data_IF_503883476237
#
_entry.id   IF_503883476237
#
_cell.length_a   1.000
_cell.length_b   1.000
_cell.length_c   1.000
_cell.angle_alpha   90.00
_cell.angle_beta   90.00
_cell.angle_gamma   90.00
#
_symmetry.space_group_name_H-M   'P 1'
#
loop_
_entity.id
_entity.type
_entity.pdbx_description
1 polymer ?
#
# COMPACT_ATOMS: atom_id res chain seq x y z
N UNK A 1 6.20 -1.18 31.22
CA UNK A 1 5.19 -0.78 32.09
C UNK A 1 4.71 0.65 31.87
N UNK A 2 3.83 0.72 30.78
CA UNK A 2 3.91 2.44 30.20
C UNK A 2 3.16 2.77 31.80
N UNK A 3 3.80 3.68 32.82
CA UNK A 3 3.53 4.99 33.51
C UNK A 3 2.58 5.89 32.93
N UNK A 4 0.43 5.23 33.20
CA UNK A 4 -0.55 6.04 32.81
C UNK A 4 -0.30 7.55 33.00
N UNK A 5 -0.56 8.53 32.36
CA UNK A 5 -0.43 9.67 33.07
C UNK A 5 -1.46 9.90 33.51
N UNK A 6 -1.83 10.43 34.56
CA UNK A 6 -3.37 11.10 35.22
C UNK A 6 -3.22 12.55 34.56
N UNK A 7 -4.59 12.54 33.66
CA UNK A 7 -4.70 13.66 33.21
C UNK A 7 -5.83 14.21 34.62
N UNK A 8 -6.06 15.65 34.63
CA UNK A 8 -7.49 16.00 35.49
C UNK A 8 -8.49 17.18 34.14
N UNK A 9 -9.40 16.60 33.62
CA UNK A 9 -9.98 17.65 33.11
C UNK A 9 -11.54 18.31 34.57
N UNK A 10 -11.15 19.48 34.70
CA UNK A 10 -12.23 19.50 36.14
C UNK A 10 -13.12 20.06 35.61
N UNK A 11 -14.49 19.55 35.80
CA UNK A 11 -15.59 20.29 35.79
C UNK A 11 -15.87 21.66 35.99
N UNK A 12 -15.59 22.39 36.66
CA UNK A 12 -15.52 23.36 36.83
C UNK A 12 -14.34 23.87 36.61
N UNK A 13 -14.48 25.82 36.86
CA UNK A 13 -12.65 26.21 36.98
C UNK A 13 -12.21 25.84 38.39
N UNK A 14 -10.81 25.57 38.22
CA UNK A 14 -10.05 25.25 39.49
C UNK A 14 -9.52 26.20 40.87
N UNK A 15 -10.27 27.52 40.31
CA UNK A 15 -10.03 28.81 41.25
C UNK A 15 -11.53 28.60 42.32
N UNK A 16 -12.30 28.01 41.63
CA UNK A 16 -14.39 27.55 42.12
C UNK A 16 -13.67 26.33 43.12
N UNK A 17 -13.29 25.72 42.59
CA UNK A 17 -12.93 24.07 43.62
C UNK A 17 -12.17 24.34 44.87
N UNK A 18 -11.15 25.21 44.68
CA UNK A 18 -10.16 25.43 45.48
C UNK A 18 -11.04 26.90 46.76
N UNK A 19 -11.74 27.41 45.78
CA UNK A 19 -12.25 28.51 46.97
C UNK A 19 -13.27 27.26 47.90
N UNK A 20 -14.15 26.67 47.30
CA UNK A 20 -15.41 26.17 48.10
C UNK A 20 -14.26 24.60 48.76
N UNK A 21 -13.37 24.12 48.89
CA UNK A 21 -12.65 23.16 49.69
C UNK A 21 -12.50 24.17 50.69
N UNK A 22 -11.22 25.51 50.61
CA UNK A 22 -11.52 26.34 51.82
C UNK A 22 -12.11 26.34 52.27
N UNK A 23 -13.62 27.09 52.24
CA UNK A 23 -15.08 27.43 53.03
C UNK A 23 -15.40 26.21 53.24
N UNK A 24 -15.51 24.99 53.14
CA UNK A 24 -15.88 23.63 53.68
C UNK A 24 -14.63 23.47 54.77
N UNK A 25 -13.90 23.64 54.51
CA UNK A 25 -12.82 22.96 55.41
C UNK A 25 -12.75 24.21 56.80
N UNK A 26 -12.80 24.89 56.32
CA UNK A 26 -12.70 26.24 57.74
C UNK A 26 -14.66 26.15 58.50
N UNK A 27 -15.41 25.89 57.53
CA UNK A 27 -16.82 25.63 58.44
C UNK A 27 -16.81 24.48 59.27
N UNK A 28 -16.09 23.40 58.69
CA UNK A 28 -15.77 22.23 59.73
C UNK A 28 -14.95 22.17 60.84
N UNK A 29 -14.20 23.23 60.45
CA UNK A 29 -13.45 23.43 61.73
C UNK A 29 -14.08 24.36 62.57
N UNK A 30 -14.59 25.13 62.04
CA UNK A 30 -15.91 25.90 63.34
C UNK A 30 -16.73 25.24 63.81
N UNK A 31 -17.33 24.11 62.99
CA UNK A 31 -18.05 23.52 63.70
C UNK A 31 -18.08 22.52 64.70
N UNK A 32 -16.05 21.63 64.18
CA UNK A 32 -15.71 21.27 65.43
C UNK A 32 -15.67 22.15 66.36
N UNK A 33 -15.11 23.40 66.43
CA UNK A 33 -14.66 24.45 67.83
C UNK A 33 -16.35 24.40 68.44
N UNK A 34 -17.45 24.48 67.70
CA UNK A 34 -18.87 24.67 68.62
C UNK A 34 -19.40 23.89 68.67
N UNK A 35 -19.24 22.36 68.49
CA UNK A 35 -19.81 20.92 68.27
C UNK A 35 -18.69 20.25 69.49
N UNK A 36 -17.56 20.47 70.02
CA UNK A 36 -17.20 20.01 71.16
C UNK A 36 -17.09 20.50 72.44
N UNK A 37 -18.10 21.35 72.23
CA UNK A 37 -18.56 22.04 73.82
C UNK A 37 -20.07 21.75 73.68
N UNK A 38 -20.61 21.41 72.90
CA UNK A 38 -21.72 20.76 73.38
C UNK A 38 -22.30 19.03 72.89
N UNK A 39 -21.48 18.00 72.22
CA UNK A 39 -21.84 16.42 72.23
C UNK A 39 -20.42 15.88 72.74
N UNK A 40 -19.11 16.59 73.15
CA UNK A 40 -18.07 16.04 73.13
C UNK A 40 -17.19 15.79 72.59
N UNK A 41 -15.54 15.71 72.58
CA UNK A 41 -14.41 16.00 72.02
C UNK A 41 -14.59 14.58 70.98
N UNK A 42 -15.10 13.68 71.58
CA UNK A 42 -15.07 12.23 70.30
C UNK A 42 -15.85 12.34 69.17
N UNK A 43 -17.74 12.61 69.53
CA UNK A 43 -18.24 12.86 68.79
C UNK A 43 -18.11 13.93 67.80
N UNK A 44 -17.81 14.61 68.28
CA UNK A 44 -17.80 16.21 67.32
C UNK A 44 -16.30 15.73 66.39
N UNK A 45 -15.42 14.66 67.15
CA UNK A 45 -14.35 14.69 65.96
C UNK A 45 -15.04 13.71 65.25
N UNK A 46 -15.62 13.07 65.55
CA UNK A 46 -16.23 11.74 64.17
C UNK A 46 -17.12 12.73 63.66
N UNK A 47 -17.75 13.50 63.79
CA UNK A 47 -19.21 14.27 62.75
C UNK A 47 -17.88 14.88 61.82
N UNK A 48 -16.99 15.69 61.68
CA UNK A 48 -16.41 16.49 61.74
C UNK A 48 -15.09 15.49 60.17
N UNK A 49 -14.71 14.27 60.79
CA UNK A 49 -13.89 13.29 60.08
C UNK A 49 -14.97 13.08 58.79
N UNK A 50 -16.23 13.02 59.15
CA UNK A 50 -16.76 12.26 58.21
C UNK A 50 -17.80 13.60 56.91
N UNK A 51 -18.00 14.73 58.18
CA UNK A 51 -17.97 15.65 56.83
C UNK A 51 -16.32 16.12 56.01
N UNK A 52 -15.54 16.13 56.50
CA UNK A 52 -14.19 16.21 55.83
C UNK A 52 -14.16 15.01 54.82
N UNK A 53 -14.48 13.98 55.09
CA UNK A 53 -14.13 12.76 54.16
C UNK A 53 -15.13 13.11 52.68
N UNK A 54 -16.43 13.46 53.13
CA UNK A 54 -17.27 14.04 51.68
C UNK A 54 -16.82 15.18 51.50
N UNK A 55 -16.51 16.07 52.07
CA UNK A 55 -16.05 16.84 51.16
C UNK A 55 -14.69 16.90 50.12
N UNK A 56 -13.74 15.64 50.55
CA UNK A 56 -12.65 15.48 49.98
C UNK A 56 -13.46 14.62 48.77
N UNK A 57 -13.86 13.66 49.41
CA UNK A 57 -15.39 12.50 47.63
C UNK A 57 -15.72 13.92 46.82
N UNK A 58 -16.06 15.09 47.39
CA UNK A 58 -16.72 15.87 46.08
C UNK A 58 -16.03 16.58 45.45
N UNK A 59 -14.39 17.26 45.92
CA UNK A 59 -13.45 17.40 45.48
C UNK A 59 -12.89 16.55 44.21
N UNK A 60 -12.61 15.27 45.02
CA UNK A 60 -12.41 14.15 43.95
C UNK A 60 -13.29 13.57 42.84
N UNK A 61 -14.10 13.89 42.88
CA UNK A 61 -15.52 13.82 41.69
C UNK A 61 -15.30 15.49 41.09
N UNK A 62 -15.18 16.09 41.59
CA UNK A 62 -15.00 17.41 40.58
C UNK A 62 -13.43 18.12 39.35
N UNK A 63 -12.94 17.63 40.50
CA UNK A 63 -11.24 17.15 39.41
C UNK A 63 -11.11 16.24 38.70
N UNK A 64 -12.18 15.07 38.35
CA UNK A 64 -12.67 14.62 37.35
C UNK A 64 -11.49 13.08 36.99
N UNK A 65 -10.53 12.63 37.76
CA UNK A 65 -9.20 11.81 37.14
C UNK A 65 -9.60 10.96 36.56
N UNK A 66 -9.55 11.70 35.11
CA UNK A 66 -9.33 9.84 33.59
C UNK A 66 -8.21 9.35 34.17
N UNK A 67 -8.36 8.33 33.63
CA UNK A 67 -7.14 7.20 33.76
C UNK A 67 -7.36 7.22 32.49
N UNK A 68 -6.75 7.91 31.51
CA UNK A 68 -6.99 7.89 29.86
C UNK A 68 -5.24 6.71 29.59
N UNK A 69 -5.88 5.52 29.29
CA UNK A 69 -5.01 4.02 28.52
C UNK A 69 -4.96 4.53 27.73
N UNK A 70 -4.00 4.43 26.84
CA UNK A 70 -3.80 4.99 25.40
C UNK A 70 -3.19 3.31 24.98
N UNK A 71 -4.23 2.64 24.47
CA UNK A 71 -3.60 1.42 23.81
C UNK A 71 -3.42 1.45 22.52
N UNK A 72 -1.87 1.73 21.88
CA UNK A 72 -1.84 2.02 20.47
C UNK A 72 -1.60 0.46 19.37
N UNK A 73 -2.95 0.69 19.32
CA UNK A 73 -2.69 -0.82 17.85
C UNK A 73 -1.90 -0.45 16.94
N UNK A 74 -0.49 -1.14 16.84
CA UNK A 74 0.00 -1.30 16.00
C UNK A 74 -0.67 -1.98 15.02
N UNK A 75 -1.37 -1.27 13.97
CA UNK A 75 -1.88 -2.28 13.01
C UNK A 75 -0.93 -2.19 11.87
N UNK A 76 -0.17 -3.61 11.34
CA UNK A 76 0.53 -3.59 10.20
C UNK A 76 -0.31 -3.03 9.44
N UNK A 77 0.74 -2.31 8.05
CA UNK A 77 -0.02 -1.20 7.11
C UNK A 77 0.05 -3.00 5.68
N UNK A 78 -0.84 -3.37 5.02
CA UNK A 78 -1.31 -3.88 4.16
C UNK A 78 -0.53 -3.87 3.26
N UNK A 79 0.69 -4.89 2.54
CA UNK A 79 1.05 -4.83 1.51
C UNK A 79 0.92 -5.31 0.43
N UNK A 80 0.69 -5.00 -1.10
CA UNK A 80 -0.22 -5.57 -1.87
C UNK A 80 1.28 -5.81 -2.91
N UNK A 81 1.57 -7.36 -3.39
CA UNK A 81 2.46 -7.49 -4.44
C UNK A 81 1.80 -8.28 -5.50
N UNK A 82 1.64 -7.47 -7.02
CA UNK A 82 1.48 -7.53 -7.64
C UNK A 82 2.18 -8.35 -8.57
N UNK A 83 2.32 -9.20 -8.82
CA UNK A 83 3.12 -9.88 -10.18
C UNK A 83 2.62 -10.14 -11.19
N UNK A 84 3.10 -9.83 -12.37
CA UNK A 84 2.44 -9.93 -14.18
C UNK A 84 2.59 -11.07 -14.52
N UNK A 85 1.97 -11.84 -14.65
CA UNK A 85 1.10 -13.29 -15.44
C UNK A 85 1.07 -13.47 -16.66
N UNK A 86 1.29 -12.52 -17.86
CA UNK A 86 1.32 -12.16 -18.87
C UNK A 86 1.81 -12.65 -19.20
N UNK A 87 1.09 -12.94 -20.97
CA UNK A 87 1.95 -14.10 -22.01
C UNK A 87 3.54 -13.22 -22.12
N UNK A 88 3.60 -11.66 -22.25
CA UNK A 88 5.10 -11.52 -22.54
C UNK A 88 6.23 -12.15 -21.08
N UNK A 89 5.82 -12.08 -20.07
CA UNK A 89 6.83 -12.92 -19.21
C UNK A 89 7.13 -14.18 -19.15
N UNK A 90 6.62 -15.03 -20.39
CA UNK A 90 7.25 -16.17 -21.11
C UNK A 90 8.84 -15.35 -21.45
N UNK A 91 8.95 -14.26 -22.18
CA UNK A 91 10.12 -13.39 -23.28
C UNK A 91 11.36 -13.67 -22.06
N UNK A 92 12.75 -14.10 -22.44
CA UNK A 92 13.76 -13.74 -21.81
C UNK A 92 13.72 -12.97 -20.76
N UNK A 93 14.08 -13.32 -19.68
CA UNK A 93 14.28 -12.37 -18.35
C UNK A 93 16.19 -12.02 -18.62
N UNK A 94 16.80 -11.66 -17.10
CA UNK A 94 18.37 -11.66 -17.12
C UNK A 94 18.60 -13.31 -16.92
N UNK A 95 19.61 -13.63 -17.79
CA UNK A 95 20.10 -14.57 -17.85
C UNK A 95 19.95 -15.66 -18.55
N UNK A 96 20.86 -16.57 -18.69
CA UNK A 96 20.39 -17.61 -20.27
C UNK A 96 19.36 -18.56 -19.47
N UNK A 97 18.37 -18.72 -20.49
CA UNK A 97 17.17 -19.90 -20.51
C UNK A 97 16.45 -19.34 -19.34
N UNK A 98 16.64 -18.24 -18.86
CA UNK A 98 15.67 -17.74 -17.64
C UNK A 98 14.35 -17.22 -18.28
N UNK A 99 12.70 -17.06 -17.64
CA UNK A 99 12.28 -16.35 -18.13
C UNK A 99 12.31 -14.91 -17.12
N UNK A 100 11.00 -13.98 -18.07
CA UNK A 100 10.89 -13.05 -17.02
C UNK A 100 10.28 -13.14 -15.44
N UNK A 101 8.72 -13.81 -15.64
CA UNK A 101 8.43 -14.96 -14.49
C UNK A 101 9.54 -15.28 -14.07
N UNK A 102 10.30 -16.31 -14.28
CA UNK A 102 11.31 -16.71 -13.31
C UNK A 102 12.39 -15.72 -12.27
N UNK A 103 12.70 -14.77 -13.38
CA UNK A 103 13.23 -13.22 -12.31
C UNK A 103 12.25 -13.00 -11.42
N UNK A 104 10.97 -13.00 -11.92
CA UNK A 104 10.16 -12.32 -10.36
C UNK A 104 9.84 -13.22 -9.64
N UNK A 105 9.62 -14.53 -9.44
CA UNK A 105 10.02 -15.61 -8.66
C UNK A 105 11.33 -15.83 -7.85
N UNK A 106 12.43 -15.43 -8.78
CA UNK A 106 14.17 -15.76 -7.77
C UNK A 106 13.64 -14.33 -7.18
N UNK A 107 13.25 -12.59 -7.18
CA UNK A 107 13.61 -11.89 -6.72
C UNK A 107 12.81 -12.04 -5.09
N UNK A 108 11.42 -12.62 -5.36
CA UNK A 108 10.56 -12.94 -4.53
C UNK A 108 11.05 -14.25 -3.14
N UNK A 109 11.67 -15.19 -4.18
CA UNK A 109 11.66 -16.49 -3.02
C UNK A 109 13.12 -16.45 -2.88
N UNK A 110 14.14 -16.36 -4.09
CA UNK A 110 15.48 -16.73 -3.84
C UNK A 110 16.61 -15.90 -3.56
N UNK A 111 17.70 -16.06 -2.95
CA UNK A 111 18.85 -15.13 -2.64
C UNK A 111 19.08 -15.79 -1.33
N UNK A 112 20.15 -15.18 -0.77
CA UNK A 112 20.63 -15.38 0.87
C UNK A 112 19.17 -14.69 2.10
N UNK A 113 18.61 -13.81 1.15
CA UNK A 113 17.81 -12.80 2.40
C UNK A 113 16.46 -12.64 1.42
N UNK A 114 15.60 -13.91 1.30
CA UNK A 114 14.27 -13.63 0.45
C UNK A 114 13.06 -12.34 0.74
N UNK A 115 13.10 -12.05 -0.65
CA UNK A 115 12.57 -10.44 -0.06
C UNK A 115 10.64 -10.15 -0.03
N UNK A 116 10.68 -11.36 0.14
CA UNK A 116 9.03 -11.50 0.62
C UNK A 116 9.15 -12.26 2.41
N UNK A 117 10.46 -12.98 2.90
CA UNK A 117 10.23 -12.76 4.15
C UNK A 117 10.47 -11.41 4.90
N UNK A 118 11.57 -10.55 4.28
CA UNK A 118 12.19 -9.54 4.63
C UNK A 118 10.31 -8.54 4.98
N UNK A 119 9.39 -8.79 4.31
CA UNK A 119 8.40 -8.15 4.14
C UNK A 119 7.08 -8.51 4.96
N UNK A 120 7.12 -9.71 5.12
CA UNK A 120 6.06 -10.85 6.04
C UNK A 120 6.55 -10.04 7.52
N UNK A 121 7.39 -9.94 7.63
CA UNK A 121 8.61 -9.71 8.91
C UNK A 121 7.89 -8.18 9.50
N UNK A 122 7.43 -7.77 8.56
CA UNK A 122 7.05 -6.08 8.48
C UNK A 122 5.69 -5.48 8.39
N UNK A 123 5.32 -5.71 7.35
CA UNK A 123 3.46 -6.05 6.68
C UNK A 123 3.03 -7.22 6.73
N UNK A 124 1.49 -6.83 6.64
CA UNK A 124 0.80 -7.78 6.09
C UNK A 124 1.11 -8.27 4.68
N UNK A 125 1.33 -8.76 4.38
CA UNK A 125 2.02 -9.34 3.02
C UNK A 125 0.55 -9.99 2.20
N UNK A 126 -0.02 -9.32 1.08
CA UNK A 126 -0.95 -9.99 0.10
C UNK A 126 -0.78 -10.38 -1.16
N UNK A 127 -0.30 -11.34 -1.92
CA UNK A 127 0.14 -11.57 -3.08
C UNK A 127 -0.88 -11.33 -4.29
N UNK A 128 -1.00 -11.23 -5.58
CA UNK A 128 -1.73 -11.60 -6.63
C UNK A 128 -1.13 -11.47 -7.55
N UNK A 129 -1.75 -12.00 -8.55
CA UNK A 129 -1.41 -12.56 -10.11
C UNK A 129 -2.29 -11.23 -10.88
N UNK A 130 -1.61 -10.94 -11.78
CA UNK A 130 -2.34 -10.10 -12.75
C UNK A 130 -1.90 -10.74 -13.84
N UNK A 131 -2.99 -10.54 -14.54
CA UNK A 131 -3.87 -10.75 -16.13
C UNK A 131 -4.85 -10.15 -16.30
N UNK A 132 -5.52 -11.12 -17.12
CA UNK A 132 -7.24 -10.90 -17.45
C UNK A 132 -7.77 -9.91 -16.65
N UNK A 133 -7.49 -10.87 -15.12
CA UNK A 133 -8.24 -10.77 -14.16
C UNK A 133 -6.80 -10.87 -12.79
N UNK A 134 -7.68 -9.88 -11.62
CA UNK A 134 -6.94 -9.78 -10.44
C UNK A 134 -7.24 -11.27 -9.89
N UNK A 135 -5.97 -12.12 -9.31
CA UNK A 135 -6.02 -13.73 -8.95
C UNK A 135 -5.06 -13.74 -7.63
N UNK A 136 -5.72 -13.37 -6.32
CA UNK A 136 -5.02 -14.11 -5.27
C UNK A 136 -4.06 -15.55 -5.37
N UNK A 137 -2.85 -15.01 -4.32
CA UNK A 137 -2.08 -16.38 -4.90
C UNK A 137 -1.47 -16.28 -3.18
N UNK A 138 -1.50 -17.86 -3.24
CA UNK A 138 -0.65 -17.96 -2.10
C UNK A 138 0.91 -18.28 -2.25
N UNK A 139 1.60 -18.20 -0.81
CA UNK A 139 3.37 -18.02 -1.15
C UNK A 139 3.61 -19.47 -1.89
N UNK A 140 3.00 -20.67 -1.62
CA UNK A 140 3.51 -21.73 -1.83
C UNK A 140 3.04 -21.91 -3.80
N UNK A 141 1.90 -21.16 -4.27
CA UNK A 141 1.62 -20.76 -5.37
C UNK A 141 2.79 -20.35 -6.37
N UNK A 142 3.19 -19.36 -5.72
CA UNK A 142 4.64 -18.50 -6.96
C UNK A 142 5.29 -19.50 -7.17
N UNK A 143 5.86 -20.52 -7.42
CA UNK A 143 7.21 -21.33 -7.37
C UNK A 143 6.23 -21.83 -8.74
N UNK A 144 5.12 -22.67 -8.89
CA UNK A 144 3.94 -23.25 -9.51
C UNK A 144 3.75 -22.34 -10.76
N UNK A 145 3.73 -20.87 -10.70
CA UNK A 145 2.75 -19.87 -11.21
C UNK A 145 3.64 -20.18 -12.83
N UNK A 146 2.81 -19.72 -13.87
CA UNK A 146 2.94 -19.74 -15.22
C UNK A 146 2.89 -18.77 -15.89
N UNK A 147 3.37 -18.14 -16.43
CA UNK A 147 3.02 -17.15 -17.79
C UNK A 147 2.39 -17.74 -19.00
N UNK A 148 0.72 -16.96 -19.11
CA UNK A 148 -0.13 -17.30 -19.76
C UNK A 148 -1.04 -16.42 -20.02
N UNK A 149 -1.64 -15.64 -19.01
CA UNK A 149 -2.57 -14.81 -19.07
C UNK A 149 -2.46 -13.92 -20.46
N UNK A 150 -3.82 -13.46 -21.05
CA UNK A 150 -3.65 -12.53 -21.42
C UNK A 150 -3.18 -11.16 -20.87
N UNK A 151 -2.72 -10.15 -21.40
CA UNK A 151 -2.46 -8.44 -21.16
C UNK A 151 -3.71 -8.37 -20.17
N UNK A 152 -3.12 -7.75 -18.74
CA UNK A 152 -3.41 -7.36 -17.52
C UNK A 152 -4.02 -5.61 -17.63
N UNK A 153 -5.23 -5.80 -16.82
CA UNK A 153 -5.49 -3.88 -16.92
C UNK A 153 -4.60 -3.68 -15.21
N UNK A 154 -3.85 -2.75 -15.09
CA UNK A 154 -3.20 -2.47 -14.03
C UNK A 154 -4.46 -1.44 -13.01
N UNK A 155 -5.32 -0.68 -14.16
CA UNK A 155 -6.51 0.17 -12.79
C UNK A 155 -7.42 -0.48 -12.83
N UNK A 156 -7.88 -1.54 -13.60
CA UNK A 156 -8.63 -2.42 -12.38
C UNK A 156 -8.29 -3.32 -11.46
N UNK A 157 -7.06 -3.84 -11.25
CA UNK A 157 -6.23 -4.30 -10.52
C UNK A 157 -6.29 -3.67 -8.86
N UNK A 158 -5.71 -2.01 -9.02
CA UNK A 158 -5.48 -1.51 -8.40
C UNK A 158 -7.44 -0.81 -7.66
N UNK A 159 -8.19 -0.37 -8.87
CA UNK A 159 -9.45 -0.60 -8.18
C UNK A 159 -9.80 -1.36 -7.40
N UNK A 160 -9.80 -2.65 -7.29
CA UNK A 160 -10.18 -3.77 -6.33
C UNK A 160 -9.06 -3.94 -5.10
N UNK A 161 -8.05 -3.42 -4.89
CA UNK A 161 -7.11 -3.93 -3.44
C UNK A 161 -7.01 -2.27 -3.40
N UNK A 162 -7.74 -0.97 -3.77
CA UNK A 162 -7.06 0.41 -3.19
C UNK A 162 -7.56 0.40 -1.57
N UNK A 163 -8.49 -0.14 -1.47
CA UNK A 163 -9.43 0.14 0.03
C UNK A 163 -8.65 -1.09 1.30
N UNK A 164 -7.60 -2.12 0.64
CA UNK A 164 -7.66 -2.69 1.62
C UNK A 164 -5.62 -2.84 1.75
N UNK A 165 -5.22 -2.16 0.95
CA UNK A 165 -3.83 -1.75 0.47
C UNK A 165 -3.47 -0.77 0.35
N UNK A 166 -2.34 -0.29 1.99
CA UNK A 166 -1.64 0.55 1.97
C UNK A 166 -0.58 1.13 0.62
N UNK A 167 0.31 0.20 0.48
CA UNK A 167 1.49 -0.46 -0.86
C UNK A 167 1.34 -1.35 -1.15
N UNK A 168 1.21 -0.86 -2.80
CA UNK A 168 1.41 -2.08 -3.63
C UNK A 168 2.94 -1.85 -4.55
N UNK A 169 2.90 -2.96 -4.76
CA UNK A 169 4.92 -2.90 -5.19
C UNK A 169 4.47 -3.81 -6.72
N UNK A 170 5.15 -3.82 -7.64
CA UNK A 170 4.14 -4.19 -8.80
C UNK A 170 5.94 -5.00 -9.54
N UNK A 171 5.80 -5.96 -10.00
CA UNK A 171 6.72 -6.94 -10.50
C UNK A 171 6.15 -7.09 -12.14
N UNK A 172 6.68 -6.58 -12.96
CA UNK A 172 5.91 -6.10 -14.55
C UNK A 172 6.68 -5.95 -15.46
N UNK A 173 6.49 -6.34 -16.70
CA UNK A 173 7.43 -6.28 -17.86
C UNK A 173 6.74 -4.84 -18.77
N UNK A 174 6.04 -3.95 -18.09
CA UNK A 174 5.41 -2.90 -18.21
C UNK A 174 4.34 -2.92 -19.68
N UNK A 175 4.09 -3.98 -19.85
CA UNK A 175 3.09 -4.50 -20.70
C UNK A 175 2.12 -4.51 -20.31
N UNK A 176 1.28 -3.86 -19.30
CA UNK A 176 0.14 -3.74 -18.69
C UNK A 176 -0.86 -2.29 -19.23
N UNK A 177 -2.13 -2.42 -19.49
CA UNK A 177 -3.05 -2.09 -19.95
C UNK A 177 -3.30 -0.45 -18.24
N UNK A 178 -2.58 1.07 -19.08
CA UNK A 178 -3.15 1.85 -18.21
C UNK A 178 -3.66 2.52 -18.19
N UNK A 179 -4.38 2.85 -17.38
CA UNK A 179 -5.86 4.51 -17.82
C UNK A 179 -5.02 5.31 -17.05
N UNK A 180 -4.83 6.86 -17.36
CA UNK A 180 -4.52 7.67 -17.13
C UNK A 180 -5.53 8.63 -16.18
N UNK A 181 -6.51 8.25 -16.13
CA UNK A 181 -7.30 8.63 -14.83
C UNK A 181 -7.22 7.46 -13.98
N UNK A 182 -6.29 6.97 -13.09
CA UNK A 182 -6.12 6.18 -11.92
C UNK A 182 -6.79 6.81 -10.80
N UNK A 183 -7.79 5.90 -10.21
CA UNK A 183 -8.37 6.78 -9.07
C UNK A 183 -6.96 6.80 -7.97
N UNK A 184 -7.31 7.90 -7.17
CA UNK A 184 -6.64 8.23 -6.14
C UNK A 184 -6.67 6.59 -5.15
N UNK A 185 -5.48 6.01 -5.21
CA UNK A 185 -5.07 4.73 -4.57
C UNK A 185 -3.75 5.04 -4.02
N UNK A 186 -3.35 3.27 -3.52
CA UNK A 186 -2.23 3.56 -2.98
C UNK A 186 -0.74 3.45 -3.27
N UNK A 187 0.36 4.11 -3.14
CA UNK A 187 1.48 4.46 -3.39
C UNK A 187 1.94 2.68 -4.21
N UNK A 188 2.38 3.27 -5.46
CA UNK A 188 2.73 1.98 -6.04
C UNK A 188 4.34 2.19 -6.62
N UNK A 189 5.01 1.16 -6.33
CA UNK A 189 6.26 0.92 -6.51
C UNK A 189 6.68 -0.22 -7.13
N UNK A 190 7.21 0.07 -8.96
CA UNK A 190 7.34 -0.95 -9.75
C UNK A 190 9.43 -1.47 -9.63
N UNK A 191 9.23 -2.75 -9.74
CA UNK A 191 10.07 -3.75 -10.00
C UNK A 191 10.27 -3.78 -11.40
N UNK A 192 10.63 -3.31 -13.02
CA UNK A 192 10.68 -3.51 -13.86
C UNK A 192 11.83 -5.06 -14.25
N UNK A 193 11.14 -5.92 -14.74
CA UNK A 193 11.41 -7.62 -15.31
C UNK A 193 11.51 -7.60 -16.25
N UNK A 194 13.07 -8.07 -16.55
CA UNK A 194 13.25 -8.14 -17.87
C UNK A 194 14.78 -7.64 -18.22
N UNK A 195 15.82 -7.76 -19.24
CA UNK A 195 16.66 -7.43 -19.79
C UNK A 195 16.59 -6.11 -21.04
N UNK A 196 16.78 -4.98 -20.66
CA UNK A 196 16.48 -3.65 -21.20
C UNK A 196 18.01 -3.75 -22.59
N UNK A 197 19.13 -4.49 -22.06
CA UNK A 197 20.37 -4.33 -22.78
C UNK A 197 20.43 -5.37 -24.13
N UNK A 198 19.70 -6.58 -23.62
CA UNK A 198 19.13 -7.77 -24.59
C UNK A 198 18.07 -7.72 -25.33
N UNK A 199 16.80 -6.63 -24.70
CA UNK A 199 15.91 -6.10 -25.42
C UNK A 199 15.90 -5.94 -27.35
N UNK A 200 15.46 -6.98 -27.71
CA UNK A 200 15.71 -7.02 -29.03
C UNK A 200 14.07 -6.92 -29.26
N UNK A 201 13.52 -6.01 -30.19
CA UNK A 201 12.09 -5.58 -30.86
C UNK A 201 11.89 -5.18 -32.17
N UNK A 202 11.17 -5.22 -33.09
CA UNK A 202 10.78 -5.16 -34.58
C UNK A 202 9.44 -4.75 -34.39
N UNK A 203 8.92 -3.63 -35.04
CA UNK A 203 7.31 -3.97 -34.89
C UNK A 203 7.08 -2.69 -36.31
N UNK A 204 6.02 -2.73 -36.94
CA UNK A 204 5.52 -2.32 -38.33
C UNK A 204 4.76 -1.10 -37.57
N UNK A 205 5.61 -0.03 -37.57
CA UNK A 205 4.71 1.30 -36.97
C UNK A 205 3.45 1.71 -37.90
N UNK A 206 3.66 2.14 -39.26
CA UNK A 206 3.00 2.69 -39.88
C UNK A 206 2.87 1.46 -41.52
N UNK A 207 1.82 1.62 -42.22
CA UNK A 207 1.94 1.38 -43.47
C UNK A 207 1.20 2.28 -44.30
N UNK A 208 1.49 2.94 -45.16
CA UNK A 208 0.65 3.71 -46.15
C UNK A 208 0.65 3.45 -47.36
N UNK A 209 -0.48 2.87 -47.57
CA UNK A 209 -0.88 2.40 -49.29
C UNK A 209 -1.70 3.67 -49.97
N UNK A 210 -1.19 4.11 -51.03
CA UNK A 210 -2.45 4.11 -52.10
C UNK A 210 -3.65 3.57 -51.87
N UNK A 211 -5.12 4.27 -52.04
CA UNK A 211 -6.64 3.73 -51.88
C UNK A 211 -6.38 2.83 -53.36
N UNK A 212 -6.25 3.44 -54.42
CA UNK A 212 -6.46 2.93 -55.54
C UNK A 212 -5.16 2.79 -56.39
N UNK A 213 -4.65 1.73 -56.72
CA UNK A 213 -3.58 1.57 -58.38
C UNK A 213 -4.38 0.99 -59.53
N UNK A 214 -3.70 1.95 -60.44
CA UNK A 214 -3.85 1.32 -61.69
C UNK A 214 -3.36 0.28 -62.43
N UNK A 215 -4.25 -0.54 -62.90
CA UNK A 215 -3.26 -2.04 -63.63
C UNK A 215 -1.99 -1.44 -63.98
N UNK A 216 -0.75 -2.52 -64.21
CA UNK A 216 0.53 -2.40 -64.77
C UNK A 216 1.01 -1.00 -64.78
N UNK A 217 0.89 -0.48 -63.06
CA UNK A 217 1.59 0.95 -62.63
C UNK A 217 2.10 0.47 -61.67
N UNK A 218 3.29 0.98 -61.58
CA UNK A 218 3.85 0.67 -60.24
C UNK A 218 3.24 1.75 -58.96
N UNK A 219 3.48 0.89 -57.61
CA UNK A 219 2.66 1.53 -56.59
C UNK A 219 3.54 1.48 -55.10
N UNK A 220 3.66 2.73 -54.64
CA UNK A 220 5.01 2.94 -53.57
C UNK A 220 4.05 2.61 -52.41
N UNK A 221 4.54 2.13 -51.30
CA UNK A 221 4.31 1.93 -50.03
C UNK A 221 5.33 2.47 -48.92
N UNK A 222 4.80 3.15 -47.76
CA UNK A 222 5.96 3.77 -47.30
C UNK A 222 5.30 2.86 -45.91
N UNK A 223 6.56 1.96 -45.66
CA UNK A 223 6.37 1.39 -44.08
C UNK A 223 7.46 2.40 -43.27
N UNK A 224 6.74 2.02 -42.19
CA UNK A 224 7.53 2.70 -41.04
C UNK A 224 7.72 1.80 -39.99
N UNK A 225 9.32 1.65 -39.84
CA UNK A 225 10.04 0.61 -38.97
C UNK A 225 9.96 1.24 -37.45
N UNK A 226 9.95 0.32 -36.47
CA UNK A 226 10.56 1.05 -35.22
C UNK A 226 11.61 -0.65 -34.38
N UNK A 227 12.29 -0.16 -34.20
CA UNK A 227 13.13 -1.46 -33.82
C UNK A 227 14.14 -0.81 -32.60
N UNK A 228 14.81 -1.65 -31.43
CA UNK A 228 14.57 -1.76 -30.34
C UNK A 228 16.07 -2.58 -30.17
N UNK A 229 17.14 -2.59 -29.65
CA UNK A 229 18.07 -3.32 -29.91
C UNK A 229 18.78 -4.30 -31.30
N UNK A 230 18.04 -3.62 -32.19
CA UNK A 230 19.10 -3.79 -33.53
C UNK A 230 20.10 -2.68 -34.23
N UNK A 231 20.72 -2.18 -33.22
CA UNK A 231 21.28 -0.73 -33.75
C UNK A 231 22.35 -1.52 -34.69
N UNK A 232 22.65 -1.17 -35.77
CA UNK A 232 23.66 -1.72 -36.87
C UNK A 232 23.46 -3.27 -37.13
N UNK A 233 22.22 -3.37 -37.54
CA UNK A 233 21.69 -4.46 -37.97
C UNK A 233 20.74 -4.49 -38.89
N UNK A 234 21.47 -5.05 -40.09
CA UNK A 234 20.24 -4.74 -41.22
C UNK A 234 19.14 -5.63 -40.96
N UNK A 235 18.12 -4.82 -41.10
CA UNK A 235 17.11 -6.01 -41.36
C UNK A 235 16.12 -6.10 -42.48
N UNK A 236 15.80 -6.74 -42.79
CA UNK A 236 15.36 -7.59 -44.37
C UNK A 236 13.29 -7.36 -44.19
N UNK A 237 13.02 -6.57 -45.02
CA UNK A 237 11.47 -6.81 -44.96
C UNK A 237 11.01 -6.76 -46.33
N UNK A 238 9.97 -7.80 -46.05
CA UNK A 238 9.83 -8.56 -47.52
C UNK A 238 7.89 -7.91 -47.24
N UNK A 239 7.55 -8.23 -48.81
CA UNK A 239 6.28 -7.63 -48.85
C UNK A 239 6.03 -8.82 -49.85
N UNK A 240 4.48 -9.94 -49.52
CA UNK A 240 4.27 -10.46 -49.77
C UNK A 240 2.79 -11.02 -49.81
N UNK A 241 2.36 -11.60 -51.43
CA UNK A 241 1.30 -11.89 -51.60
C UNK A 241 0.83 -13.34 -51.30
N UNK A 242 0.16 -13.75 -50.05
CA UNK A 242 -0.19 -14.88 -49.79
C UNK A 242 1.28 -15.50 -50.03
N UNK A 243 1.86 -16.45 -50.38
CA UNK A 243 2.88 -17.32 -50.25
C UNK A 243 4.11 -16.78 -51.47
N UNK A 244 3.70 -15.89 -52.09
CA UNK A 244 4.66 -15.27 -53.27
C UNK A 244 5.20 -14.05 -52.82
N UNK A 245 6.10 -13.90 -52.78
CA UNK A 245 7.22 -12.39 -52.69
C UNK A 245 6.96 -11.48 -53.78
N UNK A 246 6.33 -10.57 -53.13
CA UNK A 246 6.59 -9.37 -54.31
C UNK A 246 7.88 -8.44 -54.07
N UNK A 247 8.48 -8.09 -52.99
CA UNK A 247 9.22 -6.90 -52.82
C UNK A 247 9.79 -7.46 -51.69
N UNK A 248 11.63 -7.22 -51.29
CA UNK A 248 12.65 -7.30 -50.47
C UNK A 248 13.09 -5.93 -50.54
N UNK A 249 13.36 -5.41 -49.20
CA UNK A 249 14.48 -4.34 -49.07
C UNK A 249 14.59 -4.23 -47.78
N UNK A 250 16.46 -4.29 -47.52
CA UNK A 250 17.06 -4.62 -46.44
C UNK A 250 16.94 -2.83 -46.06
N UNK A 251 16.81 -2.55 -44.35
CA UNK A 251 16.57 -1.57 -43.57
C UNK A 251 17.86 -1.81 -42.56
N UNK A 252 18.61 -0.03 -42.63
CA UNK A 252 19.56 0.02 -41.16
C UNK A 252 18.68 -0.22 -39.92
#
# INVERSE_FOLDING_TARGET
MSWGTVHTEPIVPLGLIGLLGLLGFFSSLLQFWVLRKKVGRGRALLISLFRLGALLGLIAFALNPLRITQREHRVRPTLAILLETSQSMKFPGKGPGRTRLDEAKEVLLGGSWPLLKSLTERYEVKIYGVGQSLVPLEIGQIASLSAGGKQGDLSQAIAKIREESAVVLLLSDGKLRWHAKAPDGPSILSIPLGDPETYKDVLIKEVKAPPMAFREREVVLDVTLRSYGYKGILLPVALKEGSRLLSARTVP
#
